data_IF_951015602942
#
_entry.id   IF_951015602942
#
_cell.length_a   1.000
_cell.length_b   1.000
_cell.length_c   1.000
_cell.angle_alpha   90.00
_cell.angle_beta   90.00
_cell.angle_gamma   90.00
#
_symmetry.space_group_name_H-M   'P 1'
#
loop_
_entity.id
_entity.type
_entity.pdbx_description
1 polymer ?
#
# COMPACT_ATOMS: atom_id res chain seq x y z
N UNK A 1 -11.48 -28.24 -15.96
CA UNK A 1 -10.59 -27.20 -16.95
C UNK A 1 -10.10 -28.11 -18.08
N UNK A 2 -10.48 -27.48 -19.34
CA UNK A 2 -10.18 -28.34 -20.37
C UNK A 2 -8.52 -27.81 -20.59
N UNK A 3 -7.86 -29.47 -20.25
CA UNK A 3 -6.37 -29.28 -20.26
C UNK A 3 -5.47 -28.73 -21.40
N UNK A 4 -6.43 -28.42 -22.27
CA UNK A 4 -5.84 -27.09 -23.69
C UNK A 4 -5.69 -25.98 -22.91
N UNK A 5 -5.84 -25.50 -21.84
CA UNK A 5 -5.96 -23.90 -21.31
C UNK A 5 -4.91 -23.64 -20.51
N UNK A 6 -4.42 -25.08 -19.87
CA UNK A 6 -3.74 -25.29 -18.47
C UNK A 6 -1.70 -24.91 -19.02
N UNK A 7 -1.57 -25.08 -20.11
CA UNK A 7 -0.14 -24.39 -20.35
C UNK A 7 -0.26 -22.93 -20.10
N UNK A 8 -1.09 -22.63 -21.12
CA UNK A 8 -1.06 -21.16 -20.99
C UNK A 8 -1.77 -20.11 -19.76
N UNK A 9 -2.42 -21.17 -18.70
CA UNK A 9 -2.45 -20.40 -17.36
C UNK A 9 -1.39 -20.43 -16.80
N UNK A 10 -0.29 -21.27 -16.48
CA UNK A 10 1.30 -21.95 -16.08
C UNK A 10 1.92 -20.78 -16.67
N UNK A 11 2.12 -21.15 -17.96
CA UNK A 11 3.53 -19.60 -18.48
C UNK A 11 2.88 -18.24 -18.23
N UNK A 12 1.56 -17.75 -18.27
CA UNK A 12 0.86 -16.71 -17.38
C UNK A 12 0.95 -16.23 -15.99
N UNK A 13 1.14 -17.50 -15.31
CA UNK A 13 1.19 -17.55 -13.89
C UNK A 13 3.46 -17.08 -13.59
N UNK A 14 3.97 -18.07 -14.44
CA UNK A 14 5.37 -18.19 -14.19
C UNK A 14 6.04 -16.21 -15.12
N UNK A 15 5.15 -16.37 -15.62
CA UNK A 15 5.56 -14.76 -16.15
C UNK A 15 4.83 -13.31 -15.42
N UNK A 16 3.89 -13.75 -14.74
CA UNK A 16 3.49 -13.02 -13.31
C UNK A 16 4.40 -13.06 -12.24
N UNK A 17 5.16 -14.22 -11.82
CA UNK A 17 6.16 -14.20 -10.83
C UNK A 17 7.16 -13.80 -11.37
N UNK A 18 7.73 -13.71 -12.49
CA UNK A 18 8.81 -12.69 -13.24
C UNK A 18 8.46 -10.94 -12.92
N UNK A 19 7.84 -10.85 -13.18
CA UNK A 19 7.08 -9.25 -13.22
C UNK A 19 6.48 -8.71 -11.80
N UNK A 20 6.16 -10.27 -10.44
CA UNK A 20 6.30 -9.32 -9.32
C UNK A 20 7.68 -9.28 -8.83
N UNK A 21 8.73 -10.15 -9.26
CA UNK A 21 10.08 -9.86 -8.55
C UNK A 21 10.65 -8.98 -8.92
N UNK A 22 10.26 -8.22 -10.53
CA UNK A 22 10.70 -6.79 -11.16
C UNK A 22 9.95 -5.88 -10.31
N UNK A 23 8.61 -5.86 -9.70
CA UNK A 23 8.09 -4.93 -9.36
C UNK A 23 8.40 -4.65 -7.90
N UNK A 24 8.94 -6.11 -7.29
CA UNK A 24 10.07 -6.25 -5.72
C UNK A 24 11.29 -5.14 -5.71
N UNK A 25 11.77 -5.69 -7.13
CA UNK A 25 13.19 -4.96 -7.17
C UNK A 25 12.91 -3.54 -7.19
N UNK A 26 12.02 -3.40 -8.22
CA UNK A 26 12.32 -1.81 -8.16
C UNK A 26 11.42 -1.03 -6.88
N UNK A 27 10.61 -1.69 -6.47
CA UNK A 27 10.12 -1.01 -5.32
C UNK A 27 11.28 -0.99 -4.18
N UNK A 28 12.33 -1.64 -3.83
CA UNK A 28 13.73 -2.19 -2.99
C UNK A 28 14.21 -0.41 -3.59
N UNK A 29 14.74 -0.72 -4.83
CA UNK A 29 15.67 0.06 -5.52
C UNK A 29 14.91 1.81 -5.32
N UNK A 30 13.89 1.63 -4.97
CA UNK A 30 12.99 3.00 -5.36
C UNK A 30 13.14 3.90 -3.47
N UNK A 31 13.15 2.48 -2.74
CA UNK A 31 13.17 2.64 -1.20
C UNK A 31 15.06 3.35 -0.68
N UNK A 32 15.57 2.82 -1.37
CA UNK A 32 17.00 3.09 -1.47
C UNK A 32 17.45 4.06 -2.24
N UNK A 33 17.16 3.99 -2.82
CA UNK A 33 17.17 5.58 -3.61
C UNK A 33 17.11 6.92 -3.36
N UNK A 34 15.82 6.65 -2.57
CA UNK A 34 15.10 8.24 -2.31
C UNK A 34 14.54 7.97 -0.40
N UNK A 35 15.07 6.86 0.10
CA UNK A 35 14.32 7.45 1.70
C UNK A 35 15.77 6.94 2.39
N UNK A 36 17.13 6.28 2.11
CA UNK A 36 18.69 6.55 2.53
C UNK A 36 18.87 8.12 2.54
N UNK A 37 18.50 8.64 4.17
CA UNK A 37 19.75 9.59 3.56
C UNK A 37 20.99 9.90 3.11
N UNK A 38 21.94 10.42 2.69
CA UNK A 38 23.34 10.54 2.35
C UNK A 38 23.72 10.87 3.29
N UNK A 39 23.57 10.92 4.74
CA UNK A 39 24.29 11.02 6.13
C UNK A 39 23.64 9.61 6.63
N UNK A 40 24.94 9.01 7.29
CA UNK A 40 24.94 7.89 7.83
C UNK A 40 24.30 6.78 8.80
N UNK A 41 23.58 8.53 9.70
CA UNK A 41 22.97 8.00 11.04
C UNK A 41 21.50 7.75 10.89
N UNK A 42 21.58 6.12 11.04
CA UNK A 42 20.31 5.16 10.85
C UNK A 42 19.63 5.22 9.73
N UNK A 43 20.26 4.03 8.70
CA UNK A 43 19.72 3.83 7.42
C UNK A 43 18.87 2.93 7.92
N UNK A 44 18.26 2.27 8.66
CA UNK A 44 17.20 1.01 8.82
C UNK A 44 16.36 1.93 9.46
N UNK A 45 15.87 2.80 10.10
CA UNK A 45 15.06 3.34 10.73
C UNK A 45 14.29 4.15 9.58
N UNK A 46 15.05 4.94 8.73
CA UNK A 46 13.94 5.56 7.65
C UNK A 46 14.04 4.61 6.56
N UNK A 47 14.62 3.21 6.11
CA UNK A 47 13.87 2.16 5.11
C UNK A 47 12.93 1.49 5.68
N UNK A 48 12.92 1.74 6.91
CA UNK A 48 11.99 0.33 7.58
C UNK A 48 10.71 1.09 8.00
N UNK A 49 10.08 2.23 7.71
CA UNK A 49 8.83 2.45 8.14
C UNK A 49 7.52 1.32 7.34
N UNK A 50 6.70 1.63 8.68
CA UNK A 50 5.22 0.50 8.05
C UNK A 50 5.05 0.13 6.80
N UNK A 51 5.13 1.66 6.07
CA UNK A 51 4.22 1.63 4.82
C UNK A 51 4.99 1.08 3.95
N UNK A 52 6.84 0.91 4.13
CA UNK A 52 7.10 0.37 3.48
C UNK A 52 7.64 -1.25 3.33
N UNK A 53 7.62 -1.75 5.00
CA UNK A 53 7.31 -2.79 4.88
C UNK A 53 6.22 -3.68 4.40
N UNK A 54 4.88 -3.08 4.55
CA UNK A 54 3.68 -3.91 3.78
C UNK A 54 3.79 -3.70 2.68
N UNK A 55 3.88 -2.81 1.90
CA UNK A 55 4.54 -2.60 0.43
C UNK A 55 5.08 -4.06 0.03
N UNK A 56 6.40 -4.22 0.48
CA UNK A 56 7.59 -5.01 0.64
C UNK A 56 6.85 -6.64 1.13
N UNK A 57 6.17 -6.59 1.56
CA UNK A 57 5.57 -7.75 2.19
C UNK A 57 4.69 -8.47 1.09
N UNK A 58 3.48 -7.13 0.58
CA UNK A 58 2.66 -7.00 -0.59
C UNK A 58 3.61 -8.13 -1.99
N UNK A 59 4.77 -7.20 -2.21
CA UNK A 59 5.07 -7.68 -3.70
C UNK A 59 5.78 -9.09 -3.35
N UNK A 60 6.25 -9.43 -1.85
CA UNK A 60 6.78 -10.72 -1.41
C UNK A 60 5.80 -11.75 -2.04
N UNK A 61 4.79 -11.30 -1.37
CA UNK A 61 3.25 -12.12 -1.28
C UNK A 61 2.82 -12.72 -2.80
N UNK A 62 2.81 -11.55 -3.54
CA UNK A 62 2.65 -11.72 -5.13
C UNK A 62 3.74 -12.91 -5.99
N UNK A 63 4.99 -12.64 -5.64
CA UNK A 63 6.02 -13.66 -5.71
C UNK A 63 5.35 -15.45 -5.44
N UNK A 64 4.87 -15.22 -4.35
CA UNK A 64 4.56 -16.04 -3.29
C UNK A 64 3.10 -17.44 -4.27
N UNK A 65 2.35 -16.40 -4.47
CA UNK A 65 0.99 -16.42 -4.81
C UNK A 65 1.20 -17.19 -6.10
N UNK A 66 2.03 -16.55 -7.56
CA UNK A 66 2.14 -16.70 -8.52
C UNK A 66 3.39 -17.86 -8.76
N UNK A 67 4.27 -18.40 -8.03
CA UNK A 67 4.92 -19.29 -8.26
C UNK A 67 3.98 -20.60 -7.57
N UNK A 68 3.65 -20.19 -6.70
CA UNK A 68 2.88 -21.94 -6.13
C UNK A 68 1.98 -21.88 -7.13
N UNK A 69 1.10 -21.05 -7.62
CA UNK A 69 0.22 -21.47 -8.79
C UNK A 69 0.81 -21.96 -10.10
N UNK A 70 1.71 -21.46 -10.37
CA UNK A 70 2.60 -21.75 -11.57
C UNK A 70 2.68 -23.79 -11.70
N UNK A 71 3.21 -23.69 -9.96
CA UNK A 71 3.10 -25.08 -9.30
C UNK A 71 1.89 -26.36 -9.10
N UNK A 72 0.86 -25.56 -8.89
CA UNK A 72 -0.27 -25.84 -9.02
C UNK A 72 -0.84 -26.22 -10.13
N UNK A 73 -0.78 -25.64 -11.44
CA UNK A 73 -0.87 -25.93 -12.49
C UNK A 73 -0.49 -27.04 -13.40
N UNK A 74 0.83 -27.13 -12.74
CA UNK A 74 1.92 -28.60 -12.66
C UNK A 74 1.54 -29.63 -12.69
N UNK A 75 0.98 -29.86 -11.70
CA UNK A 75 1.13 -30.96 -10.88
C UNK A 75 -0.51 -31.07 -11.09
N UNK A 76 -1.86 -30.53 -11.32
CA UNK A 76 -2.99 -30.67 -11.56
C UNK A 76 -3.37 -31.89 -12.53
N UNK A 77 -2.26 -31.91 -13.71
CA UNK A 77 -2.10 -33.15 -14.57
C UNK A 77 -1.59 -34.27 -14.23
N UNK A 78 -1.10 -34.36 -12.73
CA UNK A 78 -0.30 -35.73 -12.44
C UNK A 78 -1.61 -36.15 -11.10
N UNK A 79 -2.11 -36.91 -11.30
CA UNK A 79 -3.11 -37.40 -10.53
C UNK A 79 -2.23 -38.02 -9.09
N UNK A 80 -1.39 -38.87 -9.66
CA UNK A 80 0.19 -39.39 -8.53
C UNK A 80 0.06 -38.80 -7.41
N UNK A 81 0.04 -37.04 -7.38
CA UNK A 81 0.49 -36.17 -6.79
C UNK A 81 -0.20 -35.49 -5.80
N UNK A 82 -1.47 -35.67 -5.46
CA UNK A 82 -2.65 -35.31 -5.11
C UNK A 82 -2.05 -34.79 -3.90
N UNK A 83 -1.17 -35.28 -2.69
CA UNK A 83 -0.89 -34.70 -1.18
C UNK A 83 0.12 -33.45 -1.16
N UNK A 84 1.16 -33.29 -2.68
CA UNK A 84 1.68 -32.21 -2.93
C UNK A 84 0.87 -30.85 -3.38
N UNK A 85 -0.21 -31.13 -4.75
CA UNK A 85 -1.01 -29.98 -5.21
C UNK A 85 -1.38 -29.71 -3.59
N UNK A 86 -2.29 -30.07 -2.33
CA UNK A 86 -2.69 -29.93 -1.42
C UNK A 86 -1.76 -29.05 -0.21
N UNK A 87 -0.57 -29.27 -0.21
CA UNK A 87 0.48 -28.06 0.01
C UNK A 87 0.87 -27.27 -0.75
N UNK A 88 0.73 -26.92 -1.77
CA UNK A 88 1.10 -26.26 -2.92
C UNK A 88 -0.20 -24.83 -2.74
N UNK A 89 -1.31 -25.37 -2.54
CA UNK A 89 -2.80 -24.72 -2.61
C UNK A 89 -2.22 -24.03 -1.07
N UNK A 90 -1.77 -25.07 0.04
CA UNK A 90 -2.02 -24.48 1.18
C UNK A 90 -0.91 -23.12 0.98
N UNK A 91 0.38 -23.68 0.49
CA UNK A 91 0.90 -22.55 0.12
C UNK A 91 0.85 -20.99 -0.18
N UNK A 92 0.05 -21.47 -1.40
CA UNK A 92 -0.44 -20.16 -1.50
C UNK A 92 -1.77 -19.45 -1.49
N UNK A 93 -2.29 -20.08 -0.20
CA UNK A 93 -3.25 -19.56 0.92
C UNK A 93 -2.83 -18.62 1.63
N UNK A 94 -1.22 -19.12 2.16
CA UNK A 94 -0.81 -17.90 2.47
C UNK A 94 0.35 -17.09 2.25
N UNK A 95 0.38 -16.83 0.77
CA UNK A 95 0.50 -15.70 0.06
C UNK A 95 -0.82 -15.11 0.02
N UNK A 96 -1.65 -15.37 -0.20
CA UNK A 96 -2.91 -14.62 -0.30
C UNK A 96 -3.11 -13.94 1.00
N UNK A 97 -3.58 -14.76 2.00
CA UNK A 97 -3.62 -14.25 3.43
C UNK A 97 -2.71 -12.90 3.84
N UNK A 98 -0.97 -13.34 3.35
CA UNK A 98 -0.28 -12.23 3.58
C UNK A 98 -0.85 -10.84 2.85
N UNK A 99 -1.02 -11.00 1.37
CA UNK A 99 -1.07 -9.91 0.61
C UNK A 99 -2.21 -9.52 1.58
N UNK A 100 -3.30 -10.28 1.72
CA UNK A 100 -4.72 -9.26 2.38
C UNK A 100 -4.74 -8.43 3.55
N UNK A 101 -3.59 -9.55 4.41
CA UNK A 101 -3.69 -8.73 6.16
C UNK A 101 -2.50 -7.24 5.73
N UNK A 102 -1.13 -7.52 4.81
CA UNK A 102 -0.65 -6.34 4.90
C UNK A 102 -1.33 -5.30 4.41
N UNK A 103 -1.63 -5.39 3.29
CA UNK A 103 -2.91 -4.47 2.88
C UNK A 103 -4.31 -3.60 3.81
N UNK A 104 -4.70 -4.70 4.22
CA UNK A 104 -5.32 -3.85 6.05
C UNK A 104 -4.66 -3.56 6.88
N UNK A 105 -3.62 -4.12 6.99
CA UNK A 105 -2.97 -3.18 8.30
C UNK A 105 -2.08 -1.90 7.46
N UNK A 106 -2.10 -1.77 6.61
CA UNK A 106 -1.33 -0.40 5.62
C UNK A 106 -2.57 0.86 5.57
N UNK A 107 -3.69 0.05 4.94
CA UNK A 107 -4.71 0.97 5.05
C UNK A 107 -5.15 1.62 6.51
N UNK A 108 -5.16 0.64 7.29
CA UNK A 108 -5.60 1.17 8.74
C UNK A 108 -4.31 2.53 8.89
N UNK A 109 -3.81 2.11 9.46
CA UNK A 109 -2.21 2.68 9.28
C UNK A 109 -2.08 4.38 9.13
N UNK A 110 -2.73 4.64 7.69
CA UNK A 110 -2.57 5.34 7.28
C UNK A 110 -3.66 6.15 7.40
N UNK A 111 -5.04 5.40 8.02
CA UNK A 111 -6.55 6.44 7.85
C UNK A 111 -6.52 6.79 9.61
N UNK A 112 -6.06 5.87 10.23
CA UNK A 112 -6.11 5.85 11.78
C UNK A 112 -6.26 7.29 12.20
N UNK A 113 -5.06 8.20 12.15
CA UNK A 113 -4.78 9.40 12.40
C UNK A 113 -6.12 10.33 12.64
N UNK A 114 -6.51 10.07 10.84
CA UNK A 114 -7.27 10.73 10.55
C UNK A 114 -8.93 10.35 11.27
N UNK A 115 -9.00 9.05 12.09
CA UNK A 115 -10.15 8.65 12.42
C UNK A 115 -10.23 9.11 13.90
N UNK A 116 -8.71 9.19 14.45
CA UNK A 116 -8.86 9.44 16.08
C UNK A 116 -9.35 10.73 16.35
N UNK A 117 -8.44 12.15 14.97
CA UNK A 117 -8.79 13.43 14.70
C UNK A 117 -10.55 13.59 14.64
N UNK A 118 -10.76 12.97 13.93
CA UNK A 118 -12.14 13.67 13.23
C UNK A 118 -13.76 12.58 13.92
N UNK A 119 -13.03 11.52 14.22
CA UNK A 119 -14.13 10.54 14.42
C UNK A 119 -13.90 10.00 16.09
N UNK A 120 -13.14 10.29 17.19
CA UNK A 120 -12.64 9.76 18.24
C UNK A 120 -13.61 8.46 18.87
N UNK A 121 -14.81 8.98 18.80
CA UNK A 121 -15.84 7.44 19.10
C UNK A 121 -16.04 6.60 18.15
N UNK A 122 -15.42 6.80 17.26
CA UNK A 122 -15.33 5.51 15.91
C UNK A 122 -14.20 4.92 16.14
N UNK A 123 -12.96 5.33 16.60
CA UNK A 123 -11.71 4.47 16.88
C UNK A 123 -11.81 3.45 17.41
N UNK A 124 -12.55 2.76 19.05
CA UNK A 124 -13.24 1.79 19.22
C UNK A 124 -13.50 0.79 18.16
N UNK A 125 -14.79 1.00 17.37
CA UNK A 125 -15.40 0.15 16.43
C UNK A 125 -14.40 -0.52 15.84
N UNK A 126 -13.99 0.43 14.80
CA UNK A 126 -13.10 0.56 13.48
C UNK A 126 -11.79 -0.14 14.34
N UNK A 127 -11.57 -0.16 15.12
CA UNK A 127 -9.88 -1.49 15.76
C UNK A 127 -10.67 -2.72 15.85
N UNK A 128 -11.98 -2.78 16.44
CA UNK A 128 -12.37 -4.37 16.65
C UNK A 128 -13.05 -4.48 15.58
N UNK A 129 -13.38 -3.86 14.42
CA UNK A 129 -13.74 -4.73 13.25
C UNK A 129 -12.46 -4.64 12.29
N UNK A 130 -11.36 -4.46 12.80
CA UNK A 130 -9.81 -4.81 11.87
C UNK A 130 -9.74 -5.63 12.34
N UNK A 131 -9.67 -6.20 14.11
CA UNK A 131 -9.23 -7.21 14.57
C UNK A 131 -9.83 -9.03 14.09
N UNK A 132 -11.48 -8.16 13.64
CA UNK A 132 -12.35 -9.11 12.99
C UNK A 132 -11.93 -9.88 11.83
N UNK A 133 -11.52 -8.61 10.79
CA UNK A 133 -10.76 -9.02 9.33
C UNK A 133 -9.81 -9.60 9.55
N UNK A 134 -8.88 -9.40 10.06
CA UNK A 134 -7.43 -9.84 10.62
C UNK A 134 -7.71 -11.80 10.39
N UNK A 135 -8.83 -11.77 11.38
CA UNK A 135 -9.02 -13.30 11.87
C UNK A 135 -9.93 -14.04 10.59
N UNK A 136 -10.78 -13.54 10.45
CA UNK A 136 -11.38 -13.84 9.11
C UNK A 136 -10.70 -13.76 7.48
N UNK A 137 -9.62 -13.19 7.96
CA UNK A 137 -8.44 -13.39 6.37
C UNK A 137 -8.05 -14.61 6.66
N UNK A 138 -7.26 -15.03 8.32
CA UNK A 138 -6.53 -16.27 8.22
C UNK A 138 -7.23 -17.91 8.16
N UNK A 139 -8.39 -17.78 8.57
CA UNK A 139 -9.40 -19.02 8.88
C UNK A 139 -9.37 -19.47 7.22
N UNK A 140 -9.10 -18.70 5.83
CA UNK A 140 -9.22 -20.03 4.77
C UNK A 140 -7.96 -20.28 4.40
N UNK A 141 -6.73 -19.69 5.13
CA UNK A 141 -5.69 -20.62 4.94
C UNK A 141 -5.26 -21.47 6.44
N UNK A 142 -5.97 -21.28 7.33
CA UNK A 142 -5.76 -22.40 8.41
C UNK A 142 -6.57 -23.83 7.63
N UNK A 143 -7.59 -23.44 7.39
CA UNK A 143 -8.77 -24.61 6.63
C UNK A 143 -7.73 -25.32 5.84
N UNK A 144 -7.09 -24.84 5.02
CA UNK A 144 -6.38 -25.42 3.46
C UNK A 144 -5.14 -26.15 4.39
N UNK A 145 -4.34 -25.88 5.38
CA UNK A 145 -3.29 -26.11 6.01
C UNK A 145 -3.75 -27.71 7.10
N UNK A 146 -4.63 -27.34 7.78
CA UNK A 146 -5.68 -28.52 8.11
C UNK A 146 -5.53 -29.51 7.30
N UNK A 147 -6.29 -29.39 6.60
CA UNK A 147 -6.45 -30.01 4.74
C UNK A 147 -5.21 -31.05 4.57
N UNK A 148 -4.23 -30.22 5.14
CA UNK A 148 -2.74 -31.57 4.74
C UNK A 148 -3.25 -32.79 5.53
N UNK A 149 -3.77 -32.53 6.74
CA UNK A 149 -3.76 -33.76 7.56
C UNK A 149 -5.01 -34.53 8.42
N UNK A 150 -5.91 -33.55 7.69
CA UNK A 150 -7.20 -33.65 8.51
C UNK A 150 -7.97 -33.90 6.73
N UNK A 151 -8.09 -34.75 6.04
CA UNK A 151 -9.22 -34.20 4.69
C UNK A 151 -10.62 -34.04 4.98
N UNK A 152 -11.34 -33.18 6.02
CA UNK A 152 -12.70 -33.29 6.01
C UNK A 152 -13.28 -32.08 5.15
N UNK A 153 -14.28 -32.30 4.52
CA UNK A 153 -15.05 -32.04 3.38
C UNK A 153 -15.26 -30.56 3.94
N UNK A 154 -15.72 -30.52 5.32
CA UNK A 154 -16.52 -29.05 6.04
C UNK A 154 -15.78 -27.99 5.87
N UNK A 155 -14.27 -28.10 6.22
CA UNK A 155 -12.85 -27.35 6.18
C UNK A 155 -13.19 -26.78 4.64
N UNK A 156 -13.56 -27.35 4.02
CA UNK A 156 -13.53 -26.57 2.22
C UNK A 156 -14.62 -26.10 1.83
N UNK A 157 -15.79 -26.00 2.79
CA UNK A 157 -17.03 -25.31 2.94
C UNK A 157 -16.75 -24.11 3.64
N UNK A 158 -16.13 -24.13 5.19
CA UNK A 158 -15.83 -23.15 5.75
C UNK A 158 -14.70 -22.17 5.01
N UNK A 159 -13.84 -22.94 4.10
CA UNK A 159 -12.49 -22.21 3.47
C UNK A 159 -13.47 -21.07 2.43
N UNK A 160 -14.28 -21.71 1.54
CA UNK A 160 -15.12 -20.87 0.64
C UNK A 160 -16.13 -19.93 1.20
N UNK A 161 -16.61 -20.11 2.32
CA UNK A 161 -17.40 -18.81 2.53
C UNK A 161 -16.63 -17.82 3.74
N UNK A 162 -15.55 -18.32 4.27
CA UNK A 162 -14.44 -17.74 4.54
C UNK A 162 -13.81 -16.79 3.91
N UNK A 163 -13.54 -16.86 2.43
CA UNK A 163 -12.78 -16.24 1.76
C UNK A 163 -13.81 -15.15 0.73
N UNK A 164 -14.64 -15.64 0.67
CA UNK A 164 -16.18 -14.28 0.15
C UNK A 164 -16.09 -12.78 1.47
N UNK A 165 -16.43 -13.83 2.80
CA UNK A 165 -15.95 -12.95 3.98
C UNK A 165 -15.08 -12.12 4.08
N UNK A 166 -13.91 -12.53 3.91
CA UNK A 166 -13.26 -11.72 3.84
C UNK A 166 -12.79 -10.53 2.76
N UNK A 167 -13.21 -10.91 1.43
CA UNK A 167 -13.25 -9.63 0.75
C UNK A 167 -14.06 -8.87 0.99
N UNK A 168 -15.69 -9.08 1.47
CA UNK A 168 -16.47 -7.95 1.81
C UNK A 168 -16.09 -7.38 3.12
N UNK A 169 -15.04 -8.05 3.82
CA UNK A 169 -14.69 -7.20 5.29
C UNK A 169 -13.48 -6.60 4.85
N UNK A 170 -12.68 -6.91 3.92
CA UNK A 170 -11.99 -5.70 3.58
C UNK A 170 -12.63 -4.48 2.37
N UNK A 171 -13.88 -4.83 1.95
CA UNK A 171 -13.99 -3.78 0.84
C UNK A 171 -15.20 -3.03 1.92
N UNK A 172 -16.00 -3.62 3.12
CA UNK A 172 -16.26 -2.35 4.15
C UNK A 172 -15.49 -1.76 4.51
N UNK A 173 -14.12 -2.25 5.47
CA UNK A 173 -13.09 -1.47 5.47
C UNK A 173 -12.66 -0.02 4.84
N UNK A 174 -12.60 -0.44 3.67
CA UNK A 174 -11.91 0.79 2.78
C UNK A 174 -13.32 1.73 2.97
N UNK A 175 -14.76 0.83 2.56
CA UNK A 175 -15.75 1.88 2.05
C UNK A 175 -15.43 2.98 3.69
N UNK A 176 -15.47 2.12 5.25
CA UNK A 176 -15.32 3.08 5.88
C UNK A 176 -14.53 3.85 5.84
N UNK A 177 -12.68 3.90 6.06
CA UNK A 177 -11.69 4.51 5.35
C UNK A 177 -12.08 5.76 4.10
N UNK A 178 -13.14 5.06 3.09
CA UNK A 178 -13.07 6.12 2.25
C UNK A 178 -13.91 7.53 2.53
N UNK A 179 -14.99 6.83 3.59
CA UNK A 179 -16.46 7.86 3.96
C UNK A 179 -15.74 8.88 4.98
N UNK A 180 -14.21 8.74 5.95
CA UNK A 180 -13.81 9.56 6.37
C UNK A 180 -12.92 10.20 6.03
N UNK A 181 -12.13 9.89 5.00
CA UNK A 181 -11.35 10.70 4.56
C UNK A 181 -11.93 12.09 3.47
N UNK A 182 -13.24 11.46 2.77
CA UNK A 182 -14.49 12.38 2.54
C UNK A 182 -14.84 13.24 3.25
N UNK A 183 -15.13 12.75 4.51
CA UNK A 183 -15.45 13.99 5.44
C UNK A 183 -14.70 14.83 5.60
N UNK A 184 -13.65 14.51 6.14
CA UNK A 184 -12.57 15.33 6.60
C UNK A 184 -12.02 16.36 5.13
N UNK A 185 -11.59 16.28 4.16
CA UNK A 185 -11.75 16.85 2.65
C UNK A 185 -12.76 17.99 3.08
N UNK A 186 -14.16 17.40 3.22
CA UNK A 186 -15.33 18.40 3.17
C UNK A 186 -15.15 19.23 4.79
N UNK A 187 -14.73 19.04 5.71
CA UNK A 187 -14.33 19.88 7.03
C UNK A 187 -13.45 20.48 6.41
N UNK A 188 -11.93 20.40 6.00
CA UNK A 188 -10.83 21.28 5.70
C UNK A 188 -10.99 22.26 4.85
N UNK A 189 -12.58 22.36 3.36
CA UNK A 189 -12.85 23.23 2.95
C UNK A 189 -13.87 24.24 3.67
N UNK A 190 -14.50 23.86 4.18
CA UNK A 190 -15.19 24.48 4.93
C UNK A 190 -14.45 25.30 5.52
N UNK A 191 -13.22 25.22 6.67
CA UNK A 191 -12.67 26.20 6.91
C UNK A 191 -11.77 27.37 6.64
N UNK A 192 -12.04 27.44 5.25
CA UNK A 192 -11.50 28.03 4.26
C UNK A 192 -9.63 27.57 3.82
N UNK A 193 -9.12 26.96 4.41
CA UNK A 193 -7.85 26.05 4.13
C UNK A 193 -8.32 25.62 2.50
N UNK A 194 -6.87 25.72 1.82
CA UNK A 194 -6.35 25.75 1.03
C UNK A 194 -6.38 23.92 0.57
N UNK A 195 -7.56 23.27 -0.14
CA UNK A 195 -7.51 21.49 0.05
C UNK A 195 -6.15 21.13 -0.39
N UNK A 196 -5.89 20.37 1.02
CA UNK A 196 -4.64 19.58 1.25
C UNK A 196 -4.38 18.53 -0.23
N UNK A 197 -3.58 18.81 -0.81
CA UNK A 197 -3.22 18.04 -2.38
C UNK A 197 -3.07 16.76 -1.60
N UNK A 198 -2.41 16.07 -0.17
CA UNK A 198 -1.87 14.95 0.00
C UNK A 198 -3.38 13.99 0.00
N UNK A 199 -3.84 14.85 0.47
CA UNK A 199 -5.24 13.84 0.56
C UNK A 199 -5.98 13.86 -0.41
N UNK A 200 -6.09 14.81 -1.34
CA UNK A 200 -6.82 14.65 -2.35
C UNK A 200 -5.89 12.97 -3.08
N UNK A 201 -4.69 13.29 -3.43
CA UNK A 201 -4.33 12.50 -3.57
C UNK A 201 -4.87 10.35 -3.40
N UNK A 202 -4.44 10.80 -1.86
CA UNK A 202 -4.59 9.62 -1.21
C UNK A 202 -6.05 9.17 -1.91
N UNK A 203 -7.16 10.13 -1.60
CA UNK A 203 -8.80 9.66 -1.75
C UNK A 203 -9.09 9.18 -2.98
N UNK A 204 -8.49 10.09 -4.15
CA UNK A 204 -8.46 9.28 -5.57
C UNK A 204 -7.83 7.76 -5.63
N UNK A 205 -6.73 7.37 -4.85
CA UNK A 205 -6.22 6.29 -5.27
C UNK A 205 -7.32 5.32 -4.44
N UNK A 206 -7.31 5.73 -3.13
CA UNK A 206 -8.50 5.08 -2.26
C UNK A 206 -10.01 4.47 -3.08
N UNK A 207 -10.36 5.54 -3.42
CA UNK A 207 -12.05 5.58 -4.67
C UNK A 207 -11.73 4.08 -5.58
N UNK A 208 -10.75 3.79 -6.20
CA UNK A 208 -9.73 3.06 -6.85
C UNK A 208 -10.01 1.73 -6.39
N UNK A 209 -8.92 1.85 -5.15
CA UNK A 209 -8.60 0.55 -4.35
C UNK A 209 -10.14 -0.43 -3.66
N UNK A 210 -11.04 0.81 -3.17
CA UNK A 210 -12.61 0.31 -3.10
C UNK A 210 -13.34 -0.71 -3.93
N UNK A 211 -13.43 0.28 -5.24
CA UNK A 211 -13.87 -0.69 -6.43
C UNK A 211 -13.03 -2.06 -6.55
N UNK A 212 -11.95 -2.49 -6.91
CA UNK A 212 -10.97 -3.17 -6.75
C UNK A 212 -11.37 -4.16 -6.04
N UNK A 213 -11.63 -3.86 -4.78
CA UNK A 213 -11.99 -5.26 -3.60
C UNK A 213 -13.18 -5.36 -3.48
N UNK A 214 -14.27 -4.66 -4.61
CA UNK A 214 -15.76 -4.58 -4.17
C UNK A 214 -15.47 -5.40 -6.05
N UNK A 215 -15.09 -5.80 -6.50
CA UNK A 215 -15.04 -6.19 -8.28
C UNK A 215 -14.30 -7.83 -7.63
N UNK A 216 -13.02 -7.78 -6.39
CA UNK A 216 -12.77 -9.05 -6.43
C UNK A 216 -13.76 -9.81 -5.09
N UNK A 217 -14.46 -9.43 -5.09
CA UNK A 217 -15.98 -9.96 -4.01
C UNK A 217 -16.64 -10.70 -4.82
N UNK A 218 -17.10 -10.13 -5.96
CA UNK A 218 -17.79 -10.92 -7.20
C UNK A 218 -17.47 -11.98 -7.69
N UNK A 219 -15.97 -11.46 -8.17
CA UNK A 219 -15.18 -12.60 -8.92
C UNK A 219 -15.13 -13.57 -7.88
N UNK A 220 -14.52 -13.78 -6.61
CA UNK A 220 -14.32 -14.74 -5.10
C UNK A 220 -15.89 -15.83 -5.52
N UNK A 221 -16.98 -14.93 -5.06
CA UNK A 221 -18.86 -15.34 -5.39
C UNK A 221 -18.68 -16.21 -6.55
N UNK A 222 -18.47 -16.19 -7.86
CA UNK A 222 -18.68 -16.64 -9.02
C UNK A 222 -17.46 -17.83 -8.80
N UNK A 223 -16.15 -17.64 -8.25
CA UNK A 223 -15.39 -19.00 -7.98
C UNK A 223 -16.02 -19.83 -7.44
N UNK A 224 -16.88 -19.44 -6.21
CA UNK A 224 -16.83 -19.94 -5.36
C UNK A 224 -18.23 -21.28 -6.03
N UNK A 225 -18.93 -20.85 -6.30
CA UNK A 225 -20.38 -20.66 -7.44
C UNK A 225 -19.93 -22.03 -8.72
N UNK A 226 -18.74 -21.66 -9.24
CA UNK A 226 -18.61 -21.93 -10.45
C UNK A 226 -17.32 -23.19 -10.32
N UNK A 227 -16.58 -23.00 -9.31
CA UNK A 227 -15.52 -24.09 -8.97
C UNK A 227 -14.27 -23.35 -10.50
N UNK A 228 -14.72 -22.61 -10.83
CA UNK A 228 -13.48 -22.04 -12.49
C UNK A 228 -12.59 -21.53 -11.81
N UNK A 229 -11.32 -22.21 -12.47
CA UNK A 229 -10.27 -21.56 -11.96
C UNK A 229 -9.40 -20.33 -12.80
N UNK A 230 -10.15 -20.38 -13.76
CA UNK A 230 -10.05 -18.83 -14.82
C UNK A 230 -10.52 -17.48 -13.99
N UNK A 231 -11.71 -17.55 -12.76
CA UNK A 231 -11.79 -16.62 -11.88
C UNK A 231 -10.80 -16.17 -10.66
N UNK A 232 -10.29 -17.49 -10.52
CA UNK A 232 -9.20 -16.89 -9.37
C UNK A 232 -8.08 -16.89 -9.97
N UNK A 233 -7.20 -16.91 -11.37
CA UNK A 233 -5.97 -16.37 -12.28
C UNK A 233 -6.76 -14.57 -12.12
N UNK A 234 -7.93 -14.27 -12.23
CA UNK A 234 -8.33 -13.02 -12.46
C UNK A 234 -8.00 -12.52 -11.57
N UNK A 235 -8.28 -13.02 -10.06
CA UNK A 235 -8.52 -12.73 -8.68
C UNK A 235 -6.85 -12.12 -8.49
N UNK A 236 -5.71 -12.77 -8.89
CA UNK A 236 -4.45 -12.49 -8.60
C UNK A 236 -4.06 -11.62 -9.60
N UNK A 237 -4.12 -11.62 -11.23
CA UNK A 237 -4.11 -10.38 -11.69
C UNK A 237 -5.13 -8.81 -11.14
N UNK A 238 -5.73 -9.01 -10.53
CA UNK A 238 -6.10 -7.81 -9.58
C UNK A 238 -5.54 -7.71 -8.34
N UNK A 239 -4.57 -8.75 -7.77
CA UNK A 239 -3.50 -7.77 -6.55
C UNK A 239 -2.38 -7.58 -7.01
N UNK A 240 -2.16 -7.73 -8.37
CA UNK A 240 -1.28 -7.01 -8.97
C UNK A 240 -1.23 -5.73 -9.29
N UNK A 241 -2.62 -4.97 -9.45
CA UNK A 241 -3.35 -4.31 -9.81
C UNK A 241 -3.42 -2.87 -8.98
N UNK A 242 -3.70 -3.51 -7.64
CA UNK A 242 -3.76 -3.11 -6.46
C UNK A 242 -2.35 -2.68 -6.05
N UNK A 243 -1.46 -4.04 -6.11
CA UNK A 243 -0.04 -3.35 -5.64
C UNK A 243 0.85 -2.41 -6.26
N UNK A 244 0.34 -2.41 -7.72
CA UNK A 244 0.66 -1.28 -8.73
C UNK A 244 0.00 0.26 -8.35
N UNK A 245 -1.28 0.34 -8.00
CA UNK A 245 -1.89 1.51 -7.70
C UNK A 245 -1.38 2.09 -5.90
N UNK A 246 -1.05 0.98 -4.83
CA UNK A 246 -0.50 1.68 -3.95
C UNK A 246 1.05 1.95 -4.16
N UNK A 247 1.54 1.69 -5.14
CA UNK A 247 2.98 1.84 -5.80
C UNK A 247 3.03 2.96 -6.19
N UNK A 248 1.90 3.31 -6.79
CA UNK A 248 1.82 4.79 -7.58
C UNK A 248 1.42 5.87 -6.54
N UNK A 249 0.29 5.56 -5.86
CA UNK A 249 0.24 6.42 -4.73
C UNK A 249 1.52 6.68 -3.90
N UNK A 250 2.30 6.11 -3.74
CA UNK A 250 3.55 6.58 -2.84
C UNK A 250 4.52 7.40 -3.80
N UNK A 251 4.58 7.18 -4.82
CA UNK A 251 5.22 8.22 -5.69
C UNK A 251 4.63 8.95 -6.01
N UNK A 252 3.43 9.25 -5.87
CA UNK A 252 2.88 10.58 -5.72
C UNK A 252 2.80 11.45 -4.77
N UNK A 253 2.50 10.68 -3.83
CA UNK A 253 2.79 11.28 -2.18
C UNK A 253 3.89 12.29 -2.22
N UNK A 254 5.39 11.12 -2.67
CA UNK A 254 6.72 11.61 -2.90
C UNK A 254 6.65 12.74 -3.59
N UNK A 255 6.75 12.87 -4.80
CA UNK A 255 6.62 13.80 -5.58
C UNK A 255 5.77 15.18 -5.11
N UNK A 256 4.56 14.91 -4.30
CA UNK A 256 4.10 16.27 -3.76
C UNK A 256 5.02 16.78 -2.81
N UNK A 257 5.60 15.80 -1.44
CA UNK A 257 6.98 15.80 -0.39
C UNK A 257 7.80 16.92 -1.34
N UNK A 258 8.67 16.17 -2.24
CA UNK A 258 9.94 16.73 -2.79
C UNK A 258 9.76 18.66 -3.33
N UNK A 259 8.14 18.77 -3.73
CA UNK A 259 7.66 19.92 -4.36
C UNK A 259 7.69 21.02 -3.38
N UNK A 260 6.95 20.67 -2.31
CA UNK A 260 7.02 21.29 -0.88
C UNK A 260 8.28 21.50 -0.21
N UNK A 261 9.02 20.93 -0.12
CA UNK A 261 10.69 20.98 0.26
C UNK A 261 11.46 21.82 -0.76
N UNK A 262 11.54 21.47 -1.63
CA UNK A 262 11.64 22.76 -2.83
C UNK A 262 11.61 24.18 -2.68
N UNK A 263 10.26 24.11 -2.43
CA UNK A 263 9.79 25.35 -2.54
C UNK A 263 9.57 26.20 -0.94
N UNK A 264 9.78 25.51 0.33
CA UNK A 264 9.96 25.85 1.44
C UNK A 264 11.29 26.39 1.58
N UNK A 265 12.36 25.67 0.73
CA UNK A 265 13.76 26.02 0.39
C UNK A 265 14.04 27.38 -0.52
N UNK A 266 13.12 27.52 -1.54
CA UNK A 266 13.37 28.67 -1.96
C UNK A 266 12.72 29.76 -1.43
N UNK A 267 11.89 29.43 -0.85
CA UNK A 267 11.50 30.56 0.08
C UNK A 267 12.80 31.43 1.39
N UNK A 268 13.17 30.16 2.02
CA UNK A 268 14.53 30.09 2.90
C UNK A 268 15.57 30.91 2.03
N UNK A 269 15.80 30.86 1.07
CA UNK A 269 17.06 31.29 -0.01
C UNK A 269 16.22 32.72 -0.38
N UNK A 270 15.48 33.22 -0.42
CA UNK A 270 14.62 34.33 -0.77
C UNK A 270 14.48 34.95 1.01
N UNK A 271 14.40 34.80 1.64
CA UNK A 271 14.92 35.61 2.94
C UNK A 271 15.63 35.86 2.81
N UNK A 272 16.77 34.81 3.49
CA UNK A 272 18.22 35.03 3.47
C UNK A 272 19.17 35.91 2.37
N UNK A 273 18.45 35.96 1.48
CA UNK A 273 18.74 36.83 -0.22
C UNK A 273 18.40 38.67 0.35
N UNK A 274 17.18 39.01 1.32
CA UNK A 274 16.64 40.05 1.25
C UNK A 274 17.46 40.48 2.81
N UNK A 275 17.67 39.40 4.04
CA UNK A 275 18.72 39.83 4.90
C UNK A 275 20.11 40.17 4.92
N UNK A 276 20.10 40.16 3.71
CA UNK A 276 21.56 39.89 3.46
C UNK A 276 21.88 41.23 2.44
N UNK A 277 20.52 41.85 1.57
CA UNK A 277 20.79 43.04 1.09
C UNK A 277 20.39 44.14 2.07
N UNK A 278 19.53 44.08 3.23
CA UNK A 278 19.13 44.88 4.22
C UNK A 278 21.07 45.04 5.13
N UNK A 279 21.71 43.58 5.56
CA UNK A 279 22.25 44.41 6.10
C UNK A 279 23.51 45.06 4.95
N UNK A 280 24.12 45.19 4.05
CA UNK A 280 24.61 45.44 3.00
C UNK A 280 24.17 47.01 3.03
N UNK A 281 23.03 47.25 2.63
CA UNK A 281 22.68 48.62 2.86
C UNK A 281 22.64 49.20 4.62
N UNK A 282 22.46 48.81 5.38
CA UNK A 282 22.86 49.18 6.59
C UNK A 282 24.31 49.58 7.01
N UNK A 283 24.82 48.66 6.48
CA UNK A 283 26.31 49.24 6.48
C UNK A 283 27.15 50.17 5.13
N UNK A 284 25.99 50.30 3.99
CA UNK A 284 26.55 51.45 3.63
C UNK A 284 26.20 52.61 4.01
N UNK A 285 25.23 52.93 5.03
CA UNK A 285 24.48 54.09 5.16
C UNK A 285 25.85 54.15 6.74
N UNK A 286 26.35 53.54 7.70
CA UNK A 286 27.12 53.58 8.71
C UNK A 286 28.74 54.19 8.14
N UNK A 287 28.80 54.49 7.01
CA UNK A 287 29.90 54.36 6.36
C UNK A 287 30.30 56.17 5.56
N UNK A 288 29.55 56.74 6.02
CA UNK A 288 29.26 58.41 5.23
C UNK A 288 29.62 59.45 5.83
N UNK A 289 29.63 59.05 7.20
CA UNK A 289 30.09 60.41 8.42
C UNK A 289 30.75 60.15 9.25
N UNK A 290 32.23 60.49 8.96
CA UNK A 290 33.42 60.65 10.09
C UNK A 290 34.57 61.63 8.80
N UNK A 291 34.34 62.60 8.45
CA UNK A 291 35.28 63.48 8.10
C UNK A 291 35.19 64.85 7.83
N UNK A 292 34.88 65.58 8.91
CA UNK A 292 34.82 66.54 9.26
C UNK A 292 35.81 67.26 9.86
N UNK A 293 37.11 67.60 9.13
CA UNK A 293 38.25 68.26 10.22
C UNK A 293 38.41 69.27 10.41
N UNK A 294 38.11 69.10 12.26
CA UNK A 294 38.74 70.50 12.64
C UNK A 294 39.05 71.73 11.72
N UNK A 295 38.50 72.93 11.93
CA UNK A 295 39.58 74.07 11.12
C UNK A 295 40.04 74.45 12.87
N UNK A 296 41.39 74.94 12.71
CA UNK A 296 42.05 75.35 13.94
C UNK A 296 41.53 77.32 14.03
N UNK A 297 40.83 77.57 14.75
CA UNK A 297 40.94 79.19 15.02
C UNK A 297 42.31 80.07 15.06
N UNK A 298 42.70 80.46 14.48
CA UNK A 298 43.86 81.84 14.65
C UNK A 298 43.41 82.80 15.66
#
# INVERSE_FOLDING_TARGET
MDQQYAPFAMYSCATMAFVSLGLFAALVIEIARNEVPKERMSILRSVATPFNICLELMAFSLILIFASESAVLIILNDKSQQNQLIIRQAFRSWGIALFKLTYLHYSYVRTYPIIEQEFPRAVWPVWVFMGASTVVTVIPTLCRTLRIWIPLEILLTIKNHASVSTYVSLSLMDFIFLVTFIKHLQFTKTEGESLDKHFAIISKFGIVAVILFSSLTVWDIIFVNTNSEVYLILVEFHFVVIFVILGSMKIALRILKNSKAQEQQRIRDLFTKELSARRTILMSQDTVVIDDKEVDPA
#
